data_IF_690413671971
#
_entry.id   IF_690413671971
#
_cell.length_a   1.000
_cell.length_b   1.000
_cell.length_c   1.000
_cell.angle_alpha   90.00
_cell.angle_beta   90.00
_cell.angle_gamma   90.00
#
_symmetry.space_group_name_H-M   'P 1'
#
loop_
_entity.id
_entity.type
_entity.pdbx_description
1 polymer ?
#
# COMPACT_ATOMS: atom_id res chain seq x y z
N UNK A 1 5.72 -19.71 -23.49
CA UNK A 1 5.92 -20.40 -22.31
C UNK A 1 5.79 -19.13 -21.33
N UNK A 2 4.92 -19.07 -20.90
CA UNK A 2 4.69 -18.99 -19.60
C UNK A 2 5.42 -19.08 -18.58
N UNK A 3 6.50 -18.47 -18.28
CA UNK A 3 7.11 -18.49 -16.88
C UNK A 3 6.44 -18.08 -15.27
N UNK A 4 6.08 -19.09 -14.68
CA UNK A 4 5.47 -19.35 -13.58
C UNK A 4 6.57 -19.49 -12.28
N UNK A 5 6.91 -18.30 -12.00
CA UNK A 5 8.11 -18.49 -10.94
C UNK A 5 7.42 -18.90 -9.27
N UNK A 6 8.16 -20.61 -9.00
CA UNK A 6 7.46 -21.16 -7.91
C UNK A 6 7.78 -20.67 -6.89
N UNK A 7 7.38 -20.38 -6.17
CA UNK A 7 7.00 -19.90 -4.35
C UNK A 7 8.56 -20.59 -3.25
N UNK A 8 9.88 -20.52 -3.99
CA UNK A 8 11.24 -21.35 -2.78
C UNK A 8 11.73 -20.37 -2.16
N UNK A 9 11.70 -20.12 -0.91
CA UNK A 9 12.69 -18.99 -0.34
C UNK A 9 14.26 -19.11 -0.27
N UNK A 10 14.67 -18.09 -1.04
CA UNK A 10 15.72 -16.78 -1.61
C UNK A 10 15.45 -15.66 -2.75
N UNK A 11 14.58 -16.14 -3.68
CA UNK A 11 14.23 -15.26 -4.70
C UNK A 11 13.65 -13.94 -4.34
N UNK A 12 12.98 -14.07 -3.04
CA UNK A 12 12.26 -12.92 -2.18
C UNK A 12 12.67 -11.28 -2.42
N UNK A 13 14.44 -11.56 -2.07
CA UNK A 13 14.83 -10.29 -2.22
C UNK A 13 15.26 -9.43 -3.35
N UNK A 14 14.70 -10.34 -4.64
CA UNK A 14 15.21 -9.70 -5.85
C UNK A 14 13.97 -9.13 -6.45
N UNK A 15 13.13 -9.20 -6.20
CA UNK A 15 11.72 -8.44 -7.14
C UNK A 15 10.38 -7.62 -6.31
N UNK A 16 9.82 -6.76 -6.08
CA UNK A 16 9.27 -5.98 -5.39
C UNK A 16 7.84 -6.44 -6.40
N UNK A 17 7.05 -6.51 -5.21
CA UNK A 17 5.68 -6.31 -5.50
C UNK A 17 4.86 -5.59 -5.86
N UNK A 18 4.09 -5.43 -6.62
CA UNK A 18 3.01 -4.43 -7.50
C UNK A 18 2.29 -3.74 -6.20
N UNK A 19 1.85 -4.29 -5.14
CA UNK A 19 1.38 -4.11 -4.01
C UNK A 19 2.09 -3.18 -3.43
N UNK A 20 3.19 -3.28 -2.78
CA UNK A 20 4.27 -2.48 -2.23
C UNK A 20 4.62 -1.51 -2.87
N UNK A 21 4.56 -1.27 -4.08
CA UNK A 21 5.06 0.07 -5.05
C UNK A 21 4.11 1.06 -5.23
N UNK A 22 2.64 0.27 -5.21
CA UNK A 22 1.28 1.13 -4.45
C UNK A 22 1.32 1.50 -3.16
N UNK A 23 1.93 1.05 -2.05
CA UNK A 23 2.37 1.49 -0.38
C UNK A 23 3.93 2.51 -0.53
N UNK A 24 4.37 2.05 -1.24
CA UNK A 24 5.68 2.91 -1.45
C UNK A 24 4.92 4.07 -1.80
N UNK A 25 4.53 4.47 -2.81
CA UNK A 25 3.52 5.22 -3.44
C UNK A 25 2.64 6.48 -2.73
N UNK A 26 1.86 5.90 -1.66
CA UNK A 26 1.08 5.93 -0.87
C UNK A 26 2.06 6.78 0.61
N UNK A 27 2.74 5.92 0.99
CA UNK A 27 3.87 6.34 2.01
C UNK A 27 5.14 5.46 1.94
N UNK A 28 6.41 5.98 1.67
CA UNK A 28 7.53 5.72 1.31
C UNK A 28 7.99 5.02 3.04
N UNK A 29 7.59 5.36 4.77
CA UNK A 29 7.77 4.64 5.48
C UNK A 29 6.97 3.42 5.64
N UNK A 30 5.62 3.75 5.19
CA UNK A 30 5.06 2.83 5.08
C UNK A 30 5.56 1.22 4.37
N UNK A 31 5.50 1.48 3.62
CA UNK A 31 6.10 0.47 2.45
C UNK A 31 7.58 -0.05 3.42
N UNK A 32 8.62 0.80 4.31
CA UNK A 32 9.32 0.37 4.82
C UNK A 32 8.88 -0.41 6.16
N UNK A 33 8.23 -0.52 6.94
CA UNK A 33 7.70 -0.49 7.56
C UNK A 33 7.17 -2.66 7.37
N UNK A 34 6.73 -2.29 6.38
CA UNK A 34 5.69 -3.50 6.02
C UNK A 34 6.78 -4.36 5.29
N UNK A 35 7.76 -3.87 4.35
CA UNK A 35 8.39 -4.63 3.30
C UNK A 35 10.27 -4.91 3.81
N UNK A 36 10.55 -4.07 4.13
CA UNK A 36 11.91 -4.39 4.73
C UNK A 36 11.79 -5.02 6.06
N UNK A 37 10.98 -4.51 7.23
CA UNK A 37 10.57 -4.90 7.97
C UNK A 37 9.85 -6.15 8.47
N UNK A 38 8.77 -6.29 8.12
CA UNK A 38 8.16 -7.12 7.31
C UNK A 38 7.11 -7.08 8.76
N UNK A 39 6.49 -5.94 9.01
CA UNK A 39 5.48 -5.74 10.26
C UNK A 39 4.14 -5.68 9.44
N UNK A 40 3.31 -6.13 9.60
CA UNK A 40 1.85 -6.45 9.58
C UNK A 40 0.85 -6.25 10.11
N UNK A 41 0.08 -5.13 10.62
CA UNK A 41 -1.27 -5.02 11.44
C UNK A 41 -2.20 -4.69 10.22
N UNK A 42 -3.33 -5.43 10.94
CA UNK A 42 -4.16 -5.31 9.84
C UNK A 42 -5.63 -4.20 10.70
N UNK A 43 -5.95 -3.37 9.64
CA UNK A 43 -6.76 -2.18 10.01
C UNK A 43 -8.07 -2.92 8.81
N UNK A 44 -9.60 -2.14 9.38
CA UNK A 44 -10.80 -2.63 8.44
C UNK A 44 -10.45 -2.64 6.82
N UNK A 45 -9.63 -1.88 6.28
CA UNK A 45 -9.90 -1.96 5.13
C UNK A 45 -8.79 -3.09 4.59
N UNK A 46 -7.35 -3.22 4.78
CA UNK A 46 -6.84 -4.54 4.67
C UNK A 46 -7.69 -5.75 4.68
N UNK A 47 -8.11 -6.19 5.90
CA UNK A 47 -9.15 -7.18 6.23
C UNK A 47 -9.74 -7.09 5.37
N UNK A 48 -11.01 -6.76 4.97
CA UNK A 48 -12.14 -6.17 4.20
C UNK A 48 -11.52 -6.72 2.95
N UNK A 49 -10.62 -6.24 2.26
CA UNK A 49 -10.25 -6.28 0.84
C UNK A 49 -9.47 -7.94 0.83
N UNK A 50 -8.98 -8.17 1.46
CA UNK A 50 -8.62 -9.69 1.84
C UNK A 50 -9.48 -10.52 1.64
N UNK A 51 -10.54 -10.29 2.42
CA UNK A 51 -11.67 -11.19 1.94
C UNK A 51 -12.71 -11.36 1.12
N UNK A 52 -11.95 -10.30 0.18
CA UNK A 52 -13.17 -9.80 -1.21
C UNK A 52 -12.02 -10.66 -2.17
N UNK A 53 -10.80 -10.28 -2.60
CA UNK A 53 -9.73 -11.25 -3.39
C UNK A 53 -10.13 -12.77 -3.03
N UNK A 54 -10.54 -13.12 -1.84
CA UNK A 54 -10.22 -14.39 -1.76
C UNK A 54 -12.12 -15.02 -2.02
N UNK A 55 -13.01 -14.11 -1.97
CA UNK A 55 -14.20 -14.52 -2.74
C UNK A 55 -14.22 -14.69 -4.39
N UNK A 56 -13.59 -13.66 -5.02
CA UNK A 56 -13.36 -13.32 -6.48
C UNK A 56 -12.30 -14.65 -6.86
N UNK A 57 -11.12 -14.59 -5.91
CA UNK A 57 -10.39 -16.28 -6.61
C UNK A 57 -11.66 -16.99 -6.18
N UNK A 58 -12.26 -17.70 -5.27
CA UNK A 58 -13.15 -18.74 -4.53
C UNK A 58 -14.45 -19.04 -6.14
N UNK A 59 -14.51 -17.80 -6.90
CA UNK A 59 -15.67 -18.00 -7.69
C UNK A 59 -14.84 -18.49 -8.87
N UNK A 60 -14.35 -19.71 -9.30
CA UNK A 60 -14.75 -20.65 -10.10
C UNK A 60 -16.10 -21.09 -10.73
N UNK A 61 -16.59 -19.87 -10.87
CA UNK A 61 -18.09 -20.21 -12.10
C UNK A 61 -17.67 -20.46 -13.32
N UNK A 62 -18.08 -21.63 -13.36
CA UNK A 62 -17.80 -22.33 -14.71
C UNK A 62 -18.39 -21.62 -15.96
N UNK A 63 -17.33 -21.00 -17.12
CA UNK A 63 -17.39 -20.39 -18.32
C UNK A 63 -18.91 -20.33 -19.06
N UNK A 64 -19.10 -18.98 -19.33
CA UNK A 64 -20.41 -19.21 -19.64
C UNK A 64 -20.55 -19.70 -20.72
N UNK A 65 -21.79 -19.87 -21.51
CA UNK A 65 -22.10 -20.99 -22.59
C UNK A 65 -21.32 -20.29 -23.72
N UNK A 66 -20.34 -21.11 -24.39
CA UNK A 66 -20.02 -20.91 -26.15
C UNK A 66 -20.76 -19.82 -26.66
N UNK A 67 -22.48 -19.73 -26.81
CA UNK A 67 -23.03 -18.81 -27.51
C UNK A 67 -22.82 -17.32 -26.81
N UNK A 68 -22.92 -17.34 -25.29
CA UNK A 68 -22.31 -15.98 -24.93
C UNK A 68 -20.95 -15.68 -24.97
N UNK A 69 -20.21 -15.94 -25.48
CA UNK A 69 -19.09 -15.75 -25.50
C UNK A 69 -18.39 -15.55 -26.85
N UNK A 70 -19.15 -15.73 -27.88
CA UNK A 70 -19.65 -15.72 -29.16
C UNK A 70 -19.47 -14.18 -30.10
N UNK A 71 -19.61 -13.52 -29.26
CA UNK A 71 -19.72 -12.26 -29.17
C UNK A 71 -18.98 -11.17 -28.84
N UNK A 72 -17.55 -11.78 -28.07
CA UNK A 72 -16.49 -10.96 -27.89
C UNK A 72 -15.45 -12.19 -27.77
N UNK A 73 -14.35 -11.80 -29.18
CA UNK A 73 -13.11 -12.71 -29.00
C UNK A 73 -12.19 -12.08 -27.77
N UNK A 74 -12.45 -12.38 -26.40
CA UNK A 74 -11.89 -12.07 -25.08
C UNK A 74 -11.96 -13.53 -24.53
N UNK A 75 -10.43 -13.96 -24.20
CA UNK A 75 -9.93 -14.57 -23.46
C UNK A 75 -9.98 -14.07 -21.71
N UNK A 76 -10.53 -14.76 -20.87
CA UNK A 76 -10.77 -14.25 -19.66
C UNK A 76 -9.35 -15.14 -18.20
N UNK A 77 -8.40 -14.77 -18.25
CA UNK A 77 -7.60 -15.18 -17.23
C UNK A 77 -7.54 -14.73 -16.24
N UNK A 78 -7.97 -15.81 -15.13
CA UNK A 78 -8.05 -15.40 -13.45
C UNK A 78 -6.68 -15.59 -12.84
N UNK A 79 -6.43 -14.46 -11.70
CA UNK A 79 -4.85 -15.02 -10.72
C UNK A 79 -3.80 -15.17 -11.45
N UNK A 80 -3.44 -15.03 -12.14
CA UNK A 80 -1.61 -15.19 -12.59
C UNK A 80 -0.86 -14.09 -12.19
N UNK A 81 0.28 -14.84 -11.52
CA UNK A 81 1.72 -14.26 -11.20
C UNK A 81 2.57 -14.66 -12.30
N UNK A 82 3.14 -12.87 -12.60
CA UNK A 82 4.05 -12.77 -13.52
C UNK A 82 5.01 -11.89 -13.11
N UNK A 83 6.44 -12.10 -13.79
CA UNK A 83 7.54 -11.08 -13.11
C UNK A 83 7.96 -10.52 -14.46
N UNK A 84 8.62 -9.60 -14.13
CA UNK A 84 9.52 -8.54 -14.69
C UNK A 84 11.31 -8.69 -14.27
N UNK A 85 12.13 -9.22 -14.99
CA UNK A 85 13.67 -9.39 -14.58
C UNK A 85 14.02 -7.81 -14.96
N UNK A 86 13.89 -6.60 -16.20
CA UNK A 86 14.16 -5.92 -16.39
C UNK A 86 13.99 -4.65 -15.13
N UNK A 87 12.92 -4.86 -14.64
CA UNK A 87 12.45 -3.85 -13.62
C UNK A 87 12.25 -4.56 -12.27
N UNK A 88 12.93 -5.70 -12.30
CA UNK A 88 12.55 -6.63 -10.78
C UNK A 88 11.54 -6.18 -9.85
N UNK A 89 10.30 -6.57 -11.00
CA UNK A 89 8.86 -6.35 -10.27
C UNK A 89 8.30 -7.70 -10.63
N UNK A 90 7.05 -8.05 -9.49
CA UNK A 90 6.43 -9.20 -9.74
C UNK A 90 4.90 -8.71 -9.24
N UNK A 91 3.94 -9.15 -10.26
CA UNK A 91 2.75 -8.85 -10.21
C UNK A 91 1.62 -10.02 -9.87
N UNK A 92 0.75 -9.92 -9.24
CA UNK A 92 -0.43 -10.77 -9.00
C UNK A 92 -1.66 -9.72 -9.61
N UNK A 93 -1.90 -10.73 -10.93
CA UNK A 93 -3.36 -9.98 -11.70
C UNK A 93 -4.17 -10.72 -11.42
N UNK A 94 -5.35 -10.23 -11.05
CA UNK A 94 -6.93 -10.74 -10.61
C UNK A 94 -7.57 -11.42 -11.93
N UNK A 95 -7.55 -10.44 -12.76
CA UNK A 95 -8.20 -10.79 -14.10
C UNK A 95 -7.62 -10.35 -15.35
N UNK A 96 -7.41 -11.02 -16.46
CA UNK A 96 -6.84 -10.40 -17.77
C UNK A 96 -7.79 -10.59 -18.78
N UNK A 97 -7.94 -9.59 -19.19
CA UNK A 97 -9.15 -9.43 -20.34
C UNK A 97 -7.51 -9.48 -21.91
N UNK A 98 -7.89 -10.35 -22.22
CA UNK A 98 -6.75 -11.00 -23.70
C UNK A 98 -7.57 -10.92 -24.77
N UNK A 99 -7.38 -10.44 -25.95
CA UNK A 99 -7.90 -10.49 -27.32
C UNK A 99 -6.44 -10.47 -28.16
N UNK A 100 -6.03 -12.15 -28.39
CA UNK A 100 -4.76 -12.06 -29.53
C UNK A 100 -3.79 -11.47 -28.79
N UNK A 101 -2.65 -10.97 -29.03
CA UNK A 101 -1.74 -10.41 -28.82
C UNK A 101 -1.75 -9.03 -27.70
N UNK A 102 -2.81 -8.83 -27.27
CA UNK A 102 -3.66 -7.47 -26.71
C UNK A 102 -4.03 -8.13 -25.10
N UNK A 103 -3.50 -7.81 -24.15
CA UNK A 103 -4.23 -7.68 -23.28
C UNK A 103 -3.77 -6.73 -21.74
N UNK A 104 -5.50 -6.48 -21.42
CA UNK A 104 -5.79 -5.38 -20.30
C UNK A 104 -5.90 -6.33 -19.09
N UNK A 105 -4.83 -5.95 -18.22
CA UNK A 105 -5.10 -6.10 -16.65
C UNK A 105 -6.68 -5.33 -15.99
N UNK A 106 -7.27 -6.11 -15.88
CA UNK A 106 -8.30 -5.27 -14.59
C UNK A 106 -8.07 -5.92 -13.09
N UNK A 107 -7.72 -4.69 -12.26
CA UNK A 107 -7.89 -4.98 -10.71
C UNK A 107 -9.27 -4.36 -10.14
N UNK A 108 -9.78 -5.07 -9.35
CA UNK A 108 -10.96 -4.97 -8.36
C UNK A 108 -10.23 -4.08 -7.00
N UNK A 109 -11.30 -2.55 -6.93
CA UNK A 109 -10.88 -1.70 -6.26
C UNK A 109 -11.95 -1.81 -5.06
N UNK A 110 -12.05 -1.33 -4.00
CA UNK A 110 -13.17 -1.15 -3.03
C UNK A 110 -13.47 0.46 -3.35
N UNK A 111 -14.64 1.08 -2.92
CA UNK A 111 -14.41 2.49 -3.10
C UNK A 111 -15.21 3.02 -3.71
N UNK A 112 -15.20 3.97 -4.35
CA UNK A 112 -15.78 5.23 -5.47
C UNK A 112 -14.22 5.67 -6.11
N UNK A 113 -14.35 5.60 -7.28
CA UNK A 113 -12.93 6.18 -8.05
C UNK A 113 -12.55 7.69 -7.60
N UNK A 114 -11.41 8.41 -7.40
CA UNK A 114 -11.41 9.37 -7.42
C UNK A 114 -12.37 10.54 -8.61
N UNK A 115 -12.92 11.65 -8.40
CA UNK A 115 -13.53 12.28 -9.07
C UNK A 115 -12.31 13.18 -9.55
N UNK A 116 -12.42 13.69 -10.01
CA UNK A 116 -11.24 14.72 -11.06
C UNK A 116 -11.84 16.48 -11.11
N UNK A 117 -11.26 17.44 -11.23
CA UNK A 117 -11.76 18.53 -11.10
C UNK A 117 -12.66 18.83 -12.53
N UNK A 118 -12.41 18.18 -13.52
CA UNK A 118 -13.47 18.06 -15.30
C UNK A 118 -14.64 17.19 -14.54
N UNK A 119 -14.97 16.55 -13.61
CA UNK A 119 -15.89 15.29 -13.64
C UNK A 119 -16.02 14.54 -14.21
N UNK A 120 -14.44 13.79 -14.51
CA UNK A 120 -13.86 13.03 -15.25
C UNK A 120 -13.91 11.84 -14.10
N UNK A 121 -13.81 10.87 -13.75
CA UNK A 121 -13.13 9.21 -13.24
C UNK A 121 -12.04 8.90 -13.33
N UNK A 122 -11.06 9.39 -12.33
CA UNK A 122 -9.51 9.05 -12.12
C UNK A 122 -9.40 7.66 -11.15
N UNK A 123 -8.11 7.69 -10.78
CA UNK A 123 -7.22 7.48 -9.99
C UNK A 123 -6.34 7.79 -9.29
N UNK A 124 -5.85 7.49 -8.03
CA UNK A 124 -4.61 8.06 -7.24
C UNK A 124 -3.47 7.40 -7.60
N UNK A 125 -2.74 8.22 -7.49
CA UNK A 125 -1.07 7.63 -8.05
C UNK A 125 -0.93 5.90 -7.87
N UNK A 126 -1.37 6.28 -6.70
CA UNK A 126 -0.83 4.32 -6.02
C UNK A 126 -1.41 3.55 -6.93
N UNK A 127 -2.67 3.57 -7.21
CA UNK A 127 -3.15 2.77 -8.28
C UNK A 127 -2.80 2.85 -9.53
N UNK A 128 -2.01 3.80 -9.86
CA UNK A 128 -2.04 3.90 -11.45
C UNK A 128 -0.48 3.26 -11.06
N UNK A 129 0.32 3.93 -10.45
CA UNK A 129 1.88 2.88 -10.68
C UNK A 129 1.65 1.05 -9.96
N UNK A 130 0.41 0.83 -9.59
CA UNK A 130 0.45 -0.59 -9.17
C UNK A 130 0.13 -0.91 -10.64
N UNK A 131 -1.15 -0.33 -11.31
CA UNK A 131 -1.65 -0.71 -13.05
C UNK A 131 -0.51 -0.92 -13.88
N UNK A 132 0.50 0.32 -13.59
CA UNK A 132 1.43 0.65 -14.78
C UNK A 132 2.20 -0.70 -14.05
N UNK A 133 3.03 -1.47 -13.22
CA UNK A 133 3.40 -2.73 -12.94
C UNK A 133 2.86 -3.83 -13.48
N UNK A 134 1.47 -3.54 -13.27
CA UNK A 134 0.90 -4.80 -13.96
C UNK A 134 0.78 -5.06 -15.29
N UNK A 135 1.22 -3.75 -16.31
CA UNK A 135 1.08 -3.87 -17.64
C UNK A 135 2.39 -4.02 -18.18
N UNK A 136 3.24 -3.34 -17.46
CA UNK A 136 4.91 -3.77 -17.70
C UNK A 136 5.05 -5.02 -17.21
N UNK A 137 5.07 -6.28 -16.67
CA UNK A 137 5.07 -7.20 -16.58
C UNK A 137 4.37 -8.05 -17.75
N UNK A 138 2.98 -7.84 -18.12
CA UNK A 138 2.45 -8.02 -19.05
C UNK A 138 3.38 -8.08 -20.73
N UNK A 139 3.73 -6.74 -20.68
CA UNK A 139 4.96 -6.38 -21.73
C UNK A 139 5.95 -6.95 -21.40
N UNK A 140 6.53 -7.41 -20.80
CA UNK A 140 7.87 -8.30 -20.78
C UNK A 140 7.35 -9.84 -20.80
N UNK A 141 6.20 -10.15 -20.77
CA UNK A 141 5.72 -11.63 -21.02
C UNK A 141 4.81 -12.07 -22.44
N UNK A 142 5.50 -10.87 -23.22
CA UNK A 142 5.08 -10.90 -24.68
C UNK A 142 3.87 -10.43 -25.39
N UNK A 143 2.80 -10.00 -24.12
CA UNK A 143 1.64 -9.30 -24.72
C UNK A 143 1.83 -8.00 -25.16
N UNK A 144 0.80 -6.92 -25.44
CA UNK A 144 0.88 -5.79 -26.09
C UNK A 144 -0.30 -5.07 -24.62
N UNK A 145 0.14 -3.95 -24.07
CA UNK A 145 -0.53 -3.80 -22.97
C UNK A 145 -0.42 -2.01 -22.87
N UNK A 146 -1.66 -1.28 -23.71
CA UNK A 146 -1.63 0.01 -23.62
C UNK A 146 -2.10 0.94 -22.56
N UNK A 147 -3.58 -0.19 -21.85
CA UNK A 147 -4.55 0.67 -20.73
C UNK A 147 -4.57 -0.72 -19.75
N UNK A 148 -4.77 -0.31 -18.71
CA UNK A 148 -5.14 -1.03 -17.69
C UNK A 148 -6.67 -0.74 -17.02
N UNK A 149 -7.58 -1.12 -16.61
CA UNK A 149 -8.91 -1.02 -16.01
C UNK A 149 -8.98 -1.39 -14.12
N UNK A 150 -9.58 -0.20 -13.63
CA UNK A 150 -10.12 -0.28 -12.12
C UNK A 150 -10.90 -0.62 -11.89
N UNK A 151 -11.94 -1.73 -11.58
CA UNK A 151 -12.92 -2.51 -11.78
C UNK A 151 -13.50 -1.71 -9.68
N UNK A 152 -14.09 -0.52 -9.85
CA UNK A 152 -14.81 0.00 -8.43
C UNK A 152 -16.53 -0.98 -8.11
N UNK A 153 -16.29 -2.16 -7.42
CA UNK A 153 -17.48 -2.65 -7.07
C UNK A 153 -18.45 -2.18 -6.55
N UNK A 154 -18.34 -0.80 -5.74
CA UNK A 154 -19.36 -0.04 -5.22
C UNK A 154 -20.42 0.43 -6.48
N UNK A 155 -19.57 1.42 -7.00
CA UNK A 155 -20.32 2.12 -7.57
C UNK A 155 -20.45 1.42 -9.49
N UNK A 156 -19.85 -0.02 -9.06
CA UNK A 156 -19.96 -0.44 -10.73
C UNK A 156 -19.41 0.41 -11.99
N UNK A 157 -17.89 1.14 -11.58
CA UNK A 157 -17.55 1.74 -12.69
C UNK A 157 -16.68 1.30 -12.61
N UNK A 158 -15.57 1.50 -14.13
CA UNK A 158 -14.60 1.26 -14.50
C UNK A 158 -14.07 2.61 -15.27
N UNK A 159 -12.99 2.77 -14.83
CA UNK A 159 -11.87 3.80 -14.66
C UNK A 159 -10.59 3.32 -15.44
N UNK A 160 -10.55 3.74 -16.48
CA UNK A 160 -8.93 2.69 -17.69
C UNK A 160 -8.16 4.06 -17.47
N UNK A 161 -6.88 3.40 -17.34
CA UNK A 161 -5.37 3.58 -16.45
C UNK A 161 -4.14 3.66 -18.39
N UNK A 162 -4.49 4.96 -19.05
CA UNK A 162 -3.48 4.52 -19.49
C UNK A 162 -2.02 4.38 -19.33
N UNK A 163 -1.61 3.69 -19.95
CA UNK A 163 0.22 3.31 -20.14
C UNK A 163 0.84 4.02 -20.73
N UNK A 164 0.36 5.29 -20.75
CA UNK A 164 2.03 6.90 -21.20
C UNK A 164 2.71 6.55 -20.74
N UNK A 165 3.73 7.70 -21.57
CA UNK A 165 5.12 8.23 -21.11
C UNK A 165 5.19 8.59 -19.50
N UNK A 166 4.44 9.24 -19.18
CA UNK A 166 4.58 9.96 -18.20
C UNK A 166 4.29 9.23 -16.86
N UNK A 167 3.00 8.13 -17.09
CA UNK A 167 3.06 7.25 -15.94
C UNK A 167 4.37 6.16 -16.01
N UNK A 168 4.52 5.83 -16.95
CA UNK A 168 5.90 4.99 -17.09
C UNK A 168 6.90 5.40 -16.11
N UNK A 169 7.34 7.16 -16.71
CA UNK A 169 8.45 7.68 -15.94
C UNK A 169 7.94 7.94 -14.04
N UNK A 170 7.25 7.97 -13.70
CA UNK A 170 6.51 8.03 -12.77
C UNK A 170 6.75 6.80 -12.08
N UNK A 171 6.09 5.74 -12.85
CA UNK A 171 6.64 4.31 -11.99
C UNK A 171 7.77 3.69 -11.77
N UNK A 172 9.29 4.42 -12.94
CA UNK A 172 10.31 3.68 -13.15
C UNK A 172 11.03 4.73 -11.97
N UNK A 173 10.60 6.21 -11.83
CA UNK A 173 11.26 6.56 -10.52
C UNK A 173 10.54 5.94 -9.08
N UNK A 174 9.38 5.30 -8.93
CA UNK A 174 8.99 5.07 -7.41
C UNK A 174 9.42 3.63 -7.75
N UNK A 175 9.84 2.72 -8.88
CA UNK A 175 11.10 1.24 -8.64
C UNK A 175 12.06 1.57 -7.97
N UNK A 176 12.86 3.12 -8.76
CA UNK A 176 14.37 3.29 -7.88
C UNK A 176 14.41 3.60 -7.27
N UNK A 177 13.46 4.42 -6.06
CA UNK A 177 13.21 5.17 -5.06
C UNK A 177 13.26 4.18 -3.77
N UNK A 178 12.26 3.21 -4.47
CA UNK A 178 11.83 2.09 -3.66
C UNK A 178 12.98 1.17 -3.65
N UNK A 179 13.60 0.53 -3.84
CA UNK A 179 15.34 0.10 -4.49
C UNK A 179 16.05 0.99 -3.24
N UNK A 180 16.62 1.96 -3.62
CA UNK A 180 17.70 2.99 -3.01
C UNK A 180 17.17 2.93 -1.18
N UNK A 181 15.70 2.85 -1.06
CA UNK A 181 15.06 2.60 0.43
C UNK A 181 15.43 1.17 0.96
N UNK A 182 15.27 0.23 -0.11
CA UNK A 182 15.93 -1.48 0.54
C UNK A 182 17.00 -1.28 1.00
N UNK A 183 17.98 -0.75 -0.17
CA UNK A 183 19.31 -0.88 -0.44
C UNK A 183 20.19 -0.15 1.09
N UNK A 184 19.40 1.48 1.22
CA UNK A 184 20.67 2.17 2.52
C UNK A 184 19.71 1.70 3.51
N UNK A 185 18.83 0.83 4.04
CA UNK A 185 18.48 0.01 5.01
C UNK A 185 18.03 1.67 5.89
N UNK A 186 17.77 2.63 5.53
CA UNK A 186 17.19 3.76 6.04
C UNK A 186 15.97 4.19 6.07
N UNK A 187 15.57 4.27 7.50
CA UNK A 187 13.94 4.46 7.51
C UNK A 187 13.45 5.58 7.07
N UNK A 188 12.56 5.92 6.27
CA UNK A 188 12.18 6.97 5.47
C UNK A 188 11.34 7.81 6.87
N UNK A 189 11.54 9.16 6.86
CA UNK A 189 10.74 10.00 7.99
C UNK A 189 9.26 9.98 7.92
N UNK A 190 8.80 10.23 8.68
CA UNK A 190 7.24 10.22 8.83
C UNK A 190 6.62 10.69 7.70
N UNK A 191 5.44 10.87 7.78
CA UNK A 191 5.17 12.44 6.51
C UNK A 191 4.54 13.40 8.01
N UNK A 192 4.29 14.78 7.20
CA UNK A 192 4.03 15.84 7.92
C UNK A 192 2.76 15.92 7.76
N UNK A 193 2.09 16.07 9.05
CA UNK A 193 0.67 16.00 8.94
C UNK A 193 -0.27 15.72 8.15
N UNK A 194 -0.03 14.79 7.57
CA UNK A 194 -0.68 14.02 6.38
C UNK A 194 -1.84 13.31 6.66
N UNK A 195 -3.12 13.58 5.95
CA UNK A 195 -4.55 13.19 5.91
C UNK A 195 -4.56 11.54 5.82
N UNK A 196 -3.06 11.11 5.16
CA UNK A 196 -3.30 9.59 5.10
C UNK A 196 -2.80 8.60 6.57
N UNK A 197 -1.89 9.37 7.36
CA UNK A 197 -2.13 8.91 8.25
C UNK A 197 -3.21 8.45 9.46
N UNK A 198 -3.95 9.05 9.30
CA UNK A 198 -5.26 8.90 10.50
C UNK A 198 -5.97 6.94 9.69
N UNK A 199 -5.48 6.75 8.58
CA UNK A 199 -6.31 5.82 7.79
C UNK A 199 -4.97 4.45 8.16
N UNK A 200 -4.09 5.07 7.80
CA UNK A 200 -2.78 4.17 7.91
C UNK A 200 -3.13 2.84 8.42
N UNK A 201 -2.89 1.68 8.66
CA UNK A 201 -2.98 0.38 9.27
C UNK A 201 -1.24 0.41 10.71
N UNK A 202 -0.67 0.61 10.21
CA UNK A 202 0.70 1.19 10.67
C UNK A 202 0.71 1.88 11.12
N UNK A 203 -0.50 3.45 11.84
CA UNK A 203 -0.34 4.59 12.84
C UNK A 203 0.04 4.46 13.75
N UNK A 204 -0.12 3.36 14.39
CA UNK A 204 -0.25 2.99 15.81
C UNK A 204 1.41 2.25 16.14
N UNK A 205 1.95 1.92 15.04
CA UNK A 205 3.51 1.59 15.08
C UNK A 205 4.27 2.40 15.09
N UNK A 206 3.98 3.22 13.67
CA UNK A 206 4.62 4.39 13.41
C UNK A 206 4.82 5.62 14.05
N UNK A 207 3.99 6.11 15.13
CA UNK A 207 3.68 6.99 15.61
C UNK A 207 4.19 8.38 15.09
N UNK A 208 3.83 8.98 13.88
CA UNK A 208 4.18 9.76 12.96
C UNK A 208 4.28 11.03 13.85
N UNK A 209 3.56 11.96 14.59
CA UNK A 209 3.52 13.08 15.62
C UNK A 209 4.69 12.79 16.73
N UNK A 210 4.22 11.47 17.27
CA UNK A 210 5.79 11.38 18.40
C UNK A 210 7.17 11.06 18.09
N UNK A 211 7.23 10.56 16.85
CA UNK A 211 8.40 10.14 16.11
C UNK A 211 9.01 11.81 15.40
N UNK A 212 8.15 12.27 15.21
CA UNK A 212 8.87 13.92 14.48
C UNK A 212 9.18 14.37 15.71
N UNK A 213 8.17 14.92 16.63
CA UNK A 213 8.63 15.32 17.89
C UNK A 213 9.94 15.08 18.97
N UNK A 214 9.74 13.68 18.72
CA UNK A 214 11.79 13.18 19.51
C UNK A 214 12.31 13.70 18.73
N UNK A 215 12.51 13.28 17.43
CA UNK A 215 13.69 13.86 16.24
C UNK A 215 13.91 15.17 16.30
N UNK A 216 12.75 16.27 16.63
CA UNK A 216 13.13 17.63 16.89
C UNK A 216 13.80 18.34 17.87
N UNK A 217 13.74 17.02 18.83
CA UNK A 217 14.43 17.86 20.60
C UNK A 217 15.76 17.90 20.35
N UNK A 218 16.07 19.13 20.72
CA UNK A 218 17.49 19.81 20.90
C UNK A 218 17.52 20.47 22.28
N UNK A 219 18.55 20.22 22.89
CA UNK A 219 19.24 20.92 23.90
C UNK A 219 19.52 21.85 23.92
N UNK A 220 19.55 23.02 24.68
CA UNK A 220 19.69 24.77 25.04
C UNK A 220 20.73 24.54 24.20
N UNK A 221 21.69 23.93 24.23
CA UNK A 221 22.99 24.28 23.95
C UNK A 221 22.94 23.85 21.91
N UNK A 222 22.11 23.31 21.25
CA UNK A 222 22.29 23.38 20.15
C UNK A 222 22.13 21.82 19.65
N UNK A 223 22.94 20.72 20.76
CA UNK A 223 22.87 19.31 20.31
C UNK A 223 21.74 18.25 20.20
N UNK A 224 21.75 17.95 19.39
CA UNK A 224 20.67 16.92 20.26
C UNK A 224 20.36 15.82 20.70
N UNK A 225 19.25 15.68 21.15
CA UNK A 225 18.72 14.99 22.45
C UNK A 225 18.87 13.70 22.07
N UNK A 226 20.11 12.99 22.38
CA UNK A 226 20.06 11.63 22.15
C UNK A 226 19.51 10.72 23.52
N UNK A 227 18.93 9.57 22.90
CA UNK A 227 18.38 8.64 24.23
C UNK A 227 20.07 8.27 25.03
N UNK A 228 19.78 8.48 25.97
CA UNK A 228 21.00 7.59 26.92
C UNK A 228 20.65 5.82 27.09
N UNK A 229 21.43 5.36 26.86
CA UNK A 229 21.96 3.58 26.99
C UNK A 229 21.16 3.63 28.33
N UNK A 230 20.95 2.05 29.13
CA UNK A 230 20.80 2.09 30.39
C UNK A 230 22.15 2.07 31.22
N UNK A 231 23.27 2.15 30.59
CA UNK A 231 24.53 2.17 31.54
C UNK A 231 25.16 3.25 31.22
N UNK A 232 24.83 4.02 29.90
CA UNK A 232 25.48 5.73 29.77
C UNK A 232 25.30 6.36 30.76
N UNK A 233 24.97 6.09 31.77
CA UNK A 233 24.26 7.00 33.18
C UNK A 233 25.76 7.00 33.94
N UNK A 234 26.73 8.05 33.49
CA UNK A 234 27.63 8.53 34.33
C UNK A 234 26.90 9.16 35.83
N UNK A 235 28.10 8.90 36.65
CA UNK A 235 27.84 9.61 38.14
C UNK A 235 27.14 10.79 37.61
N UNK A 236 25.74 10.64 37.95
CA UNK A 236 24.67 12.32 38.06
C UNK A 236 25.01 12.73 39.30
N UNK A 237 25.74 14.07 38.83
CA UNK A 237 25.41 15.30 40.02
C UNK A 237 23.69 15.43 40.27
N UNK A 238 23.85 16.15 41.13
CA UNK A 238 22.41 16.82 41.44
C UNK A 238 21.47 18.12 40.59
N UNK A 239 22.88 18.99 39.94
CA UNK A 239 22.94 19.88 39.24
C UNK A 239 22.47 19.11 37.48
N UNK A 240 22.58 17.65 36.99
CA UNK A 240 22.20 17.46 35.91
C UNK A 240 20.54 16.97 35.79
N UNK A 241 19.87 17.28 36.61
CA UNK A 241 18.46 17.54 36.85
C UNK A 241 17.97 18.68 36.26
N UNK A 242 18.79 19.91 36.60
CA UNK A 242 18.00 21.05 36.57
C UNK A 242 18.19 21.69 35.35
N UNK A 243 18.97 21.67 34.60
CA UNK A 243 19.41 22.00 33.39
C UNK A 243 19.60 21.53 31.78
N UNK A 244 18.33 20.78 31.37
CA UNK A 244 18.42 20.83 29.97
C UNK A 244 16.77 21.27 29.73
N UNK A 245 17.01 22.80 29.63
CA UNK A 245 15.75 23.07 28.83
C UNK A 245 15.40 22.90 27.53
N UNK A 246 15.28 21.71 27.37
CA UNK A 246 14.82 21.58 26.12
C UNK A 246 13.64 22.52 25.52
N UNK A 247 14.20 22.94 24.38
CA UNK A 247 13.28 23.85 23.39
C UNK A 247 11.99 23.32 22.96
N UNK A 248 11.00 23.27 23.69
CA UNK A 248 9.66 22.60 23.08
C UNK A 248 9.07 23.29 22.45
N UNK A 249 9.70 23.13 21.00
CA UNK A 249 8.60 23.95 19.80
C UNK A 249 7.13 22.78 20.09
N UNK A 250 6.13 22.99 20.72
CA UNK A 250 4.95 21.94 20.97
C UNK A 250 4.10 22.51 19.67
N UNK A 251 4.26 21.65 18.24
CA UNK A 251 3.02 21.39 17.52
C UNK A 251 2.30 20.01 18.83
N UNK A 252 1.13 20.17 18.31
CA UNK A 252 0.16 19.06 19.45
C UNK A 252 0.09 17.97 18.97
N UNK A 253 0.57 17.05 19.76
CA UNK A 253 0.85 15.86 19.28
C UNK A 253 -0.99 14.76 19.41
N UNK A 254 -1.09 14.61 18.22
CA UNK A 254 -2.28 13.85 17.73
C UNK A 254 -2.14 12.66 18.42
N UNK A 255 -3.15 12.10 19.34
CA UNK A 255 -3.17 10.49 19.33
C UNK A 255 -4.03 9.86 18.25
N UNK A 256 -3.27 9.10 17.27
CA UNK A 256 -4.08 8.80 16.25
C UNK A 256 -3.63 7.26 16.49
N UNK A 257 -4.95 6.55 16.61
CA UNK A 257 -5.13 5.19 16.61
C UNK A 257 -5.66 4.50 15.67
N UNK A 258 -5.39 3.62 15.12
CA UNK A 258 -6.22 2.71 13.91
C UNK A 258 -7.50 2.31 14.36
N UNK A 259 -8.21 2.62 12.79
CA UNK A 259 -9.23 1.94 12.78
C UNK A 259 -9.49 0.54 13.08
N UNK A 260 -10.07 0.25 14.98
CA UNK A 260 -10.29 -1.20 15.19
C UNK A 260 -9.04 -1.45 16.21
N UNK A 261 -8.37 -0.56 16.43
CA UNK A 261 -7.23 -1.08 17.77
C UNK A 261 -7.56 -1.64 19.02
N UNK A 262 -8.92 -0.70 19.29
CA UNK A 262 -9.51 -1.02 20.32
C UNK A 262 -10.22 -2.06 20.83
N UNK A 263 -10.78 -3.05 19.87
CA UNK A 263 -11.28 -4.46 20.01
C UNK A 263 -12.59 -4.36 21.22
N UNK A 264 -12.93 -3.39 21.56
CA UNK A 264 -13.50 -3.06 22.88
C UNK A 264 -14.94 -3.96 22.88
N UNK A 265 -14.97 -4.25 23.93
CA UNK A 265 -16.38 -5.01 24.21
C UNK A 265 -17.20 -3.98 24.44
N UNK A 266 -18.31 -4.00 22.87
CA UNK A 266 -19.57 -3.02 23.05
C UNK A 266 -20.09 -4.01 23.87
N UNK A 267 -20.37 -3.33 25.28
CA UNK A 267 -21.39 -3.89 26.23
C UNK A 267 -22.96 -3.79 26.03
N UNK A 268 -23.62 -4.30 25.76
CA UNK A 268 -25.20 -3.53 25.63
C UNK A 268 -25.82 -3.80 27.05
N UNK A 269 -26.20 -2.93 27.82
CA UNK A 269 -26.54 -2.58 29.51
C UNK A 269 -27.99 -2.35 29.10
N UNK A 270 -28.67 -2.26 28.41
CA UNK A 270 -29.68 -1.59 28.62
C UNK A 270 -30.84 -3.04 27.70
N UNK A 271 -31.79 -3.31 28.06
CA UNK A 271 -32.72 -4.02 27.49
C UNK A 271 -33.60 -3.79 26.44
N UNK A 272 -33.46 -4.46 25.49
CA UNK A 272 -33.99 -4.75 24.06
C UNK A 272 -33.40 -3.76 23.00
N UNK A 273 -31.94 -3.40 23.42
CA UNK A 273 -30.80 -3.49 22.25
C UNK A 273 -30.55 -4.33 21.32
N UNK A 274 -30.23 -4.35 20.18
CA UNK A 274 -29.64 -5.18 19.52
C UNK A 274 -28.32 -5.32 18.99
N UNK A 275 -27.75 -5.83 18.11
CA UNK A 275 -26.31 -5.13 17.18
C UNK A 275 -26.96 -5.96 16.09
N UNK A 276 -27.35 -5.64 15.07
CA UNK A 276 -27.46 -5.75 13.78
C UNK A 276 -25.91 -5.48 12.78
N UNK A 277 -25.58 -6.31 11.70
CA UNK A 277 -24.45 -5.91 10.93
C UNK A 277 -25.38 -5.06 9.63
N UNK A 278 -25.59 -3.90 9.70
CA UNK A 278 -26.09 -3.03 8.51
C UNK A 278 -24.91 -3.06 7.68
N UNK A 279 -24.73 -3.59 6.37
CA UNK A 279 -23.87 -3.42 5.06
C UNK A 279 -22.44 -3.91 5.11
#
# INVERSE_FOLDING_TARGET
>A
MLRTASAGGDDAAQYIPARMLNEFTYCPRLFYLEFVEGLFAHNRYTLEGAARHKRVDEKEDALPSVKDAIEQCKIHVRSVTLSSEHYGVIAKLDLIEANGDLATPVDYKRGSPKQMEDGSLGAWDPERVQMCVQALVLRENGYRCDEGVLFFWETRQRVRIAIDDELLALTDRIIADARDTIESQRMPPPLDDSPKCPKCSLVGICLPDETTHCAQQVRSDGEPVVQKMLFDVGPQSADDFENEAVDRQTRPIRQLVTTRDERRSLYLNTPGLYVGKTG
#
